data_IF_326713956081
#
_entry.id   IF_326713956081
#
_cell.length_a   1.000
_cell.length_b   1.000
_cell.length_c   1.000
_cell.angle_alpha   90.00
_cell.angle_beta   90.00
_cell.angle_gamma   90.00
#
_symmetry.space_group_name_H-M   'P 1'
#
loop_
_entity.id
_entity.type
_entity.pdbx_description
1 polymer ?
#
# COMPACT_ATOMS: atom_id res chain seq x y z
N UNK A 1 -5.99 -3.80 7.98
CA UNK A 1 -4.55 -4.15 9.33
C UNK A 1 -3.87 -2.70 9.79
N UNK A 2 -2.85 -3.02 10.59
CA UNK A 2 -2.02 -1.94 10.82
C UNK A 2 -0.57 -3.07 10.13
N UNK A 3 -0.39 -3.20 9.03
CA UNK A 3 1.00 -3.72 8.49
C UNK A 3 1.87 -3.04 8.64
N UNK A 4 1.51 -1.78 8.57
CA UNK A 4 3.24 -0.82 9.20
C UNK A 4 3.79 -1.36 10.27
N UNK A 5 3.02 -1.96 11.03
CA UNK A 5 4.00 -3.16 13.00
C UNK A 5 4.30 -3.73 12.13
N UNK A 6 5.03 -4.45 10.89
CA UNK A 6 5.67 -5.38 10.88
C UNK A 6 7.12 -4.73 10.29
N UNK A 7 7.12 -3.67 9.45
CA UNK A 7 8.40 -3.18 8.71
C UNK A 7 9.03 -2.60 9.83
N UNK A 8 7.73 -1.68 10.88
CA UNK A 8 8.91 -1.08 12.17
C UNK A 8 9.19 -2.22 13.31
N UNK A 9 8.61 -3.36 13.13
CA UNK A 9 9.37 -4.59 14.34
C UNK A 9 10.64 -5.40 14.02
N UNK A 10 10.19 -5.33 12.23
CA UNK A 10 11.32 -6.19 11.19
C UNK A 10 12.93 -5.77 11.97
N UNK A 11 13.31 -6.47 13.09
CA UNK A 11 14.52 -6.10 13.68
C UNK A 11 16.11 -5.82 12.72
N UNK A 12 16.12 -6.88 11.60
CA UNK A 12 17.11 -6.65 10.26
C UNK A 12 16.62 -5.21 9.54
N UNK A 13 15.09 -4.66 9.16
CA UNK A 13 15.31 -3.66 8.56
C UNK A 13 15.12 -2.52 9.60
N UNK A 14 15.43 -2.75 10.55
CA UNK A 14 15.19 -1.39 11.58
C UNK A 14 17.41 -1.23 11.97
N UNK A 15 18.37 -2.10 11.72
CA UNK A 15 19.00 -2.17 11.21
C UNK A 15 19.66 -1.56 9.85
N UNK A 16 18.87 -1.65 8.91
CA UNK A 16 19.76 -1.11 7.47
C UNK A 16 18.87 0.31 7.94
N UNK A 17 17.70 0.92 8.44
CA UNK A 17 17.30 1.89 8.35
C UNK A 17 18.73 2.93 8.86
N UNK A 18 19.62 2.24 9.58
CA UNK A 18 20.26 3.44 10.21
C UNK A 18 21.68 3.52 9.05
N UNK A 19 21.92 2.72 7.99
CA UNK A 19 22.79 3.03 6.31
C UNK A 19 22.02 3.35 5.84
N UNK A 20 20.69 3.12 5.31
CA UNK A 20 20.17 3.61 4.74
C UNK A 20 18.42 4.23 4.53
N UNK A 21 18.02 4.99 5.12
CA UNK A 21 16.68 5.18 5.37
C UNK A 21 16.06 4.55 4.75
N UNK A 22 16.13 5.11 3.25
CA UNK A 22 14.94 4.31 1.70
C UNK A 22 14.91 3.53 1.90
N UNK A 23 15.70 2.17 2.25
CA UNK A 23 15.66 1.02 2.29
C UNK A 23 14.03 0.58 3.12
N UNK A 24 14.15 1.29 4.47
CA UNK A 24 13.12 1.00 5.60
C UNK A 24 11.87 1.95 4.98
N UNK A 25 11.87 2.77 4.50
CA UNK A 25 10.82 3.72 3.86
C UNK A 25 10.17 2.78 2.46
N UNK A 26 10.95 2.25 1.81
CA UNK A 26 10.63 1.54 0.31
C UNK A 26 9.94 0.05 1.17
N UNK A 27 10.26 -0.40 2.08
CA UNK A 27 9.83 -1.68 2.74
C UNK A 27 8.16 -1.30 3.61
N UNK A 28 7.88 -0.42 4.76
CA UNK A 28 6.95 0.04 5.32
C UNK A 28 6.24 0.40 4.03
N UNK A 29 6.46 1.31 3.31
CA UNK A 29 5.45 1.91 2.39
C UNK A 29 5.07 0.35 1.68
N UNK A 30 5.75 -0.14 0.53
CA UNK A 30 5.56 -1.18 0.24
C UNK A 30 4.79 -2.87 0.69
N UNK A 31 4.87 -2.41 1.79
CA UNK A 31 3.71 -3.43 2.69
C UNK A 31 2.32 -2.67 2.66
N UNK A 32 2.14 -2.19 2.46
CA UNK A 32 0.72 -1.48 2.65
C UNK A 32 0.29 -1.97 1.12
N UNK A 33 0.66 -1.26 0.10
CA UNK A 33 0.13 -2.04 -1.47
C UNK A 33 -0.04 -3.92 -1.07
N UNK A 34 0.55 -4.59 -0.80
CA UNK A 34 0.50 -6.40 -0.07
C UNK A 34 -0.61 -6.13 0.54
N UNK A 35 -1.00 -5.20 1.59
CA UNK A 35 -2.63 -6.08 2.31
C UNK A 35 -3.21 -5.25 1.27
N UNK A 36 -3.59 -4.39 0.23
CA UNK A 36 -4.41 -4.08 -0.85
C UNK A 36 -4.59 -5.12 -1.57
N UNK A 37 -3.49 -5.63 -2.34
CA UNK A 37 -3.56 -7.04 -2.88
C UNK A 37 -4.00 -8.18 -2.43
N UNK A 38 -3.73 -8.30 -1.14
CA UNK A 38 -4.64 -9.29 -0.41
C UNK A 38 -5.85 -9.15 0.02
N UNK A 39 -6.85 -8.16 -0.89
CA UNK A 39 -7.63 -8.03 -0.33
C UNK A 39 -8.43 -7.39 1.21
N UNK A 40 -7.74 -6.59 1.54
CA UNK A 40 -7.69 -6.09 2.72
C UNK A 40 -8.31 -4.57 2.42
N UNK A 41 -9.58 -4.37 2.74
CA UNK A 41 -10.84 -3.15 2.82
C UNK A 41 -9.97 -2.24 3.62
N UNK A 42 -9.51 -2.26 4.46
CA UNK A 42 -8.77 -0.66 4.89
C UNK A 42 -6.79 -1.24 5.25
N UNK A 43 -6.39 -0.29 5.49
CA UNK A 43 -4.98 0.30 6.01
C UNK A 43 -4.94 1.45 6.42
N UNK A 44 -4.21 0.82 7.91
CA UNK A 44 -3.53 2.01 8.71
C UNK A 44 -2.16 1.54 8.79
N UNK A 45 -1.82 2.94 7.95
CA UNK A 45 -0.25 3.08 7.44
C UNK A 45 0.66 3.94 7.85
N UNK A 46 0.43 3.97 9.29
CA UNK A 46 1.28 4.60 10.01
C UNK A 46 1.57 5.95 10.21
N UNK A 47 2.75 6.54 10.27
CA UNK A 47 3.10 8.24 10.51
C UNK A 47 1.98 8.61 9.38
N UNK A 48 1.15 9.65 9.52
CA UNK A 48 0.37 10.53 8.40
C UNK A 48 1.82 11.22 7.14
N UNK A 49 3.19 11.49 7.50
CA UNK A 49 3.94 11.85 6.57
C UNK A 49 3.99 10.83 5.83
N UNK A 50 3.94 9.87 5.60
CA UNK A 50 3.25 9.11 4.61
C UNK A 50 2.85 8.99 3.64
N UNK A 51 1.73 9.78 4.01
CA UNK A 51 0.39 9.78 3.09
C UNK A 51 1.09 10.29 1.23
N UNK A 52 1.56 11.53 1.29
CA UNK A 52 2.30 11.39 0.09
C UNK A 52 2.98 10.43 -0.97
N UNK A 53 3.66 9.14 0.26
CA UNK A 53 3.87 7.96 -1.10
C UNK A 53 2.89 6.92 -0.81
N UNK A 54 2.29 6.87 0.60
CA UNK A 54 1.37 5.83 0.61
C UNK A 54 -0.20 6.06 -0.24
N UNK A 55 -0.67 7.10 -0.69
CA UNK A 55 -2.16 7.26 -1.64
C UNK A 55 -1.49 6.94 -2.58
N UNK A 56 -0.90 7.05 -3.30
CA UNK A 56 -0.43 7.03 -4.37
C UNK A 56 -0.23 5.60 -4.90
N UNK A 57 0.46 4.52 -3.90
CA UNK A 57 0.73 3.14 -3.87
C UNK A 57 -0.45 2.21 -3.42
N UNK A 58 -1.55 3.14 -2.69
CA UNK A 58 -2.57 2.37 -2.55
C UNK A 58 -3.72 2.45 -4.11
N UNK A 59 -3.59 3.69 -4.52
CA UNK A 59 -4.54 3.83 -5.88
C UNK A 59 -3.92 2.84 -6.79
N UNK A 60 -2.88 2.86 -6.99
CA UNK A 60 -2.06 1.65 -7.72
C UNK A 60 -2.86 0.56 -7.37
N UNK A 61 -2.17 0.07 -6.49
CA UNK A 61 -2.51 -1.35 -6.02
C UNK A 61 -4.31 -1.79 -6.25
N UNK A 62 -4.67 -0.49 -5.54
CA UNK A 62 -6.69 -0.75 -5.81
C UNK A 62 -6.58 -1.06 -7.57
N UNK A 63 -6.31 -0.40 -8.27
CA UNK A 63 -6.11 -0.07 -9.64
C UNK A 63 -6.25 -1.19 -10.35
N UNK A 64 -4.76 -1.87 -9.94
CA UNK A 64 -4.14 -3.31 -10.52
C UNK A 64 -5.49 -4.40 -10.17
N UNK A 65 -5.51 -4.48 -8.92
CA UNK A 65 -6.26 -5.47 -8.49
C UNK A 65 -7.95 -5.25 -9.30
N UNK A 66 -8.72 -3.99 -9.39
CA UNK A 66 -9.45 -3.66 -10.41
C UNK A 66 -9.61 -4.03 -11.72
N UNK A 67 -8.69 -3.66 -12.34
CA UNK A 67 -7.78 -4.44 -13.64
C UNK A 67 -7.68 -6.19 -13.75
N UNK A 68 -7.20 -6.79 -13.05
CA UNK A 68 -6.94 -8.13 -12.47
C UNK A 68 -8.62 -8.50 -12.59
N UNK A 69 -9.35 -8.40 -12.22
CA UNK A 69 -10.87 -8.64 -12.22
C UNK A 69 -11.80 -8.25 -13.31
N UNK A 70 -11.60 -7.34 -14.24
CA UNK A 70 -12.49 -6.61 -15.25
C UNK A 70 -13.28 -7.96 -15.52
N UNK A 71 -13.25 -8.89 -16.36
CA UNK A 71 -13.49 -9.66 -17.12
C UNK A 71 -14.44 -10.47 -15.85
N UNK A 72 -14.70 -10.58 -14.33
CA UNK A 72 -15.38 -11.43 -14.13
C UNK A 72 -16.40 -10.76 -13.73
N UNK A 73 -16.92 -9.61 -13.90
CA UNK A 73 -18.02 -9.06 -14.23
C UNK A 73 -18.64 -8.24 -12.88
N UNK A 74 -17.04 -8.08 -11.50
CA UNK A 74 -17.39 -7.59 -10.70
C UNK A 74 -17.14 -5.60 -11.42
N UNK A 75 -18.25 -5.11 -11.02
CA UNK A 75 -17.98 -3.54 -10.76
C UNK A 75 -17.19 -3.30 -9.72
N UNK A 76 -16.55 -1.72 -9.89
CA UNK A 76 -16.00 -1.21 -8.66
C UNK A 76 -17.04 -0.11 -8.57
N UNK A 77 -16.83 0.77 -7.15
CA UNK A 77 -17.33 1.66 -7.23
C UNK A 77 -17.08 3.11 -7.96
N UNK A 78 -17.82 4.40 -7.60
CA UNK A 78 -18.06 5.28 -8.12
C UNK A 78 -16.39 6.74 -8.19
N UNK A 79 -16.41 6.35 -7.10
CA UNK A 79 -15.60 6.96 -6.44
C UNK A 79 -14.13 5.88 -6.60
N UNK A 80 -13.72 4.83 -7.41
CA UNK A 80 -12.86 4.13 -7.20
C UNK A 80 -11.62 4.62 -7.87
N UNK A 81 -10.34 4.59 -7.63
CA UNK A 81 -9.41 5.40 -8.29
C UNK A 81 -9.14 5.55 -9.76
N UNK A 82 -9.59 3.77 -10.43
CA UNK A 82 -9.49 3.72 -11.64
C UNK A 82 -9.93 4.86 -12.46
N UNK A 83 -11.00 5.55 -11.70
CA UNK A 83 -12.01 6.58 -12.87
C UNK A 83 -11.69 8.10 -12.63
N UNK A 84 -10.56 8.19 -12.00
CA UNK A 84 -9.95 9.83 -11.68
C UNK A 84 -8.77 9.64 -12.07
N UNK A 85 -7.86 8.98 -12.29
CA UNK A 85 -6.50 8.63 -12.28
C UNK A 85 -5.62 8.30 -13.41
N UNK A 86 -7.02 7.41 -14.27
CA UNK A 86 -6.43 6.72 -15.64
C UNK A 86 -7.40 7.43 -16.65
#
# INVERSE_FOLDING_TARGET
>A
SGIHNAPSSWKWLQEKKKEDYLKYKICDVGSISMQVVAAGDYVLYGPIENSPYVFPIVSMADIMVRESVDDLGIESSLMHPINYLV
#
